data_IF_191817854826
#
_entry.id   IF_191817854826
#
_cell.length_a   1.000
_cell.length_b   1.000
_cell.length_c   1.000
_cell.angle_alpha   90.00
_cell.angle_beta   90.00
_cell.angle_gamma   90.00
#
_symmetry.space_group_name_H-M   'P 1'
#
loop_
_entity.id
_entity.type
_entity.pdbx_description
1 polymer ?
#
# COMPACT_ATOMS: atom_id res chain seq x y z
N UNK A 1 8.88 -5.03 0.26
CA UNK A 1 7.45 -5.33 -0.28
C UNK A 1 8.06 -4.74 -1.75
N UNK A 2 7.83 -5.51 -2.56
CA UNK A 2 7.92 -5.22 -4.33
C UNK A 2 5.86 -4.80 -4.44
N UNK A 3 5.84 -4.23 -5.35
CA UNK A 3 4.39 -3.93 -6.18
C UNK A 3 3.64 -4.90 -6.36
N UNK A 4 4.04 -6.23 -6.02
CA UNK A 4 3.28 -7.18 -6.56
C UNK A 4 3.09 -8.10 -4.73
N UNK A 5 3.94 -7.76 -4.09
CA UNK A 5 3.88 -8.47 -2.74
C UNK A 5 2.70 -7.57 -1.99
N UNK A 6 2.65 -6.06 -1.77
CA UNK A 6 1.84 -5.13 -2.08
C UNK A 6 0.45 -5.57 -2.52
N UNK A 7 0.07 -5.16 -3.84
CA UNK A 7 -0.82 -5.76 -4.40
C UNK A 7 -1.58 -7.26 -3.60
N UNK A 8 -0.68 -8.28 -3.29
CA UNK A 8 -1.13 -9.25 -2.37
C UNK A 8 -1.66 -9.23 -0.82
N UNK A 9 -0.35 -8.44 -0.03
CA UNK A 9 -1.14 -8.09 0.91
C UNK A 9 -2.29 -7.59 1.63
N UNK A 10 -2.45 -6.21 0.33
CA UNK A 10 -3.63 -5.58 0.17
C UNK A 10 -4.63 -6.35 -0.75
N UNK A 11 -4.56 -7.13 -0.88
CA UNK A 11 -5.79 -8.02 -1.73
C UNK A 11 -6.29 -6.94 -2.67
N UNK A 12 -5.48 -6.13 -3.41
CA UNK A 12 -5.98 -5.33 -4.17
C UNK A 12 -5.34 -5.60 -5.85
N UNK A 13 -5.74 -4.96 -6.97
CA UNK A 13 -5.81 -5.35 -7.78
C UNK A 13 -4.14 -4.16 -8.20
N UNK A 14 -4.03 -3.95 -9.64
CA UNK A 14 -2.41 -3.32 -9.72
C UNK A 14 -3.45 -1.66 -10.22
N UNK A 15 -4.61 -2.10 -10.86
CA UNK A 15 -5.70 -0.55 -10.77
C UNK A 15 -5.34 0.21 -9.82
N UNK A 16 -5.83 -0.54 -9.06
CA UNK A 16 -6.29 0.55 -7.34
C UNK A 16 -4.76 0.56 -6.77
N UNK A 17 -4.01 -0.19 -6.66
CA UNK A 17 -2.84 0.04 -6.66
C UNK A 17 -1.82 1.32 -7.03
N UNK A 18 -1.94 1.51 -8.29
CA UNK A 18 -1.66 3.01 -9.43
C UNK A 18 -2.21 4.08 -8.54
N UNK A 19 -3.90 3.82 -8.50
CA UNK A 19 -4.93 4.95 -7.79
C UNK A 19 -4.63 5.21 -6.66
N UNK A 20 -4.12 4.80 -5.52
CA UNK A 20 -3.38 4.67 -4.15
C UNK A 20 -1.98 5.27 -4.25
N UNK A 21 -0.92 5.24 -5.23
CA UNK A 21 0.29 6.03 -5.37
C UNK A 21 -0.32 7.08 -6.01
N UNK A 22 -1.32 7.27 -6.84
CA UNK A 22 -2.05 8.63 -7.78
C UNK A 22 -2.68 9.47 -6.58
N UNK A 23 -3.12 8.91 -5.39
CA UNK A 23 -3.75 9.61 -4.26
C UNK A 23 -2.84 9.79 -2.87
N UNK A 24 -1.73 9.29 -3.15
CA UNK A 24 -0.51 9.85 -2.02
C UNK A 24 -1.14 8.36 -0.97
N UNK A 25 -1.67 8.10 -1.34
CA UNK A 25 -2.42 7.07 0.28
C UNK A 25 -1.74 5.91 0.49
N UNK A 26 -0.91 5.39 0.04
CA UNK A 26 0.23 4.49 0.02
C UNK A 26 1.50 5.31 0.38
N UNK A 27 2.28 5.07 1.36
CA UNK A 27 3.99 5.62 1.66
C UNK A 27 4.74 4.35 1.08
N UNK A 28 5.45 5.18 0.33
CA UNK A 28 6.72 4.08 -0.80
C UNK A 28 7.79 5.12 -0.44
N UNK A 29 8.35 4.12 -0.30
CA UNK A 29 10.43 4.69 -0.26
C UNK A 29 11.20 4.04 -1.69
N UNK A 30 11.59 5.13 -1.75
CA UNK A 30 12.75 4.72 -3.01
C UNK A 30 13.94 4.87 -2.59
N UNK A 31 15.15 3.72 -2.80
CA UNK A 31 15.82 3.46 -2.82
C UNK A 31 17.18 2.80 -3.70
N UNK A 32 17.86 3.38 -4.49
CA UNK A 32 18.65 3.45 -5.14
C UNK A 32 17.70 2.90 -6.42
N UNK A 33 16.57 3.47 -6.62
CA UNK A 33 16.09 4.04 -8.14
C UNK A 33 14.63 2.71 -7.78
N UNK A 34 14.91 1.78 -7.01
CA UNK A 34 13.56 1.05 -6.85
C UNK A 34 12.54 1.49 -5.76
N UNK A 35 11.10 0.93 -6.05
CA UNK A 35 10.21 1.25 -4.82
C UNK A 35 10.01 0.29 -4.14
N UNK A 36 10.68 0.48 -2.86
CA UNK A 36 10.37 -0.50 -1.77
C UNK A 36 8.97 0.19 -0.81
N UNK A 37 8.47 -0.88 -0.21
CA UNK A 37 7.44 -0.53 0.37
C UNK A 37 8.10 -1.47 1.52
N UNK A 38 7.21 -0.42 3.24
CA UNK A 38 7.79 -1.06 3.88
C UNK A 38 6.45 -2.19 4.16
N UNK A 39 7.04 -3.12 5.59
CA UNK A 39 5.61 -3.97 5.61
C UNK A 39 5.20 -3.27 6.67
N UNK A 40 5.38 -2.49 7.77
CA UNK A 40 4.64 -1.79 8.62
C UNK A 40 4.12 -0.73 8.09
N UNK A 41 4.32 0.05 7.44
CA UNK A 41 3.48 0.69 6.33
C UNK A 41 2.31 0.08 5.74
N UNK A 42 2.24 -0.93 5.12
CA UNK A 42 1.17 -1.81 4.48
C UNK A 42 0.01 -2.29 4.97
N UNK A 43 0.80 -2.69 6.81
CA UNK A 43 0.24 -3.29 7.83
C UNK A 43 -0.47 -2.46 8.68
N UNK A 44 -0.05 -0.91 8.18
CA UNK A 44 -0.90 0.07 9.39
C UNK A 44 -2.33 0.85 7.75
N UNK A 45 -1.50 0.43 6.79
CA UNK A 45 -2.69 0.64 5.51
C UNK A 45 -4.00 -0.13 5.48
N UNK A 46 -3.76 -1.54 5.90
CA UNK A 46 -4.60 -2.47 5.50
C UNK A 46 -5.20 -2.56 7.27
N UNK A 47 -4.44 -1.92 7.92
CA UNK A 47 -5.44 -1.61 9.46
C UNK A 47 -6.18 -0.62 9.39
N UNK A 48 -6.34 0.48 8.63
CA UNK A 48 -6.93 1.67 8.51
C UNK A 48 -7.72 1.70 7.45
N UNK A 49 -7.57 0.96 6.21
CA UNK A 49 -8.51 0.72 5.26
C UNK A 49 -9.60 -0.19 5.65
N UNK A 50 -9.06 -0.82 6.31
CA UNK A 50 -9.90 -2.04 7.49
C UNK A 50 -10.28 -1.42 8.48
N UNK A 51 -11.12 -0.02 8.17
CA UNK A 51 -11.79 0.55 9.41
C UNK A 51 -13.16 -0.07 8.90
N UNK A 52 -13.30 -0.91 9.65
CA UNK A 52 -15.52 -1.21 10.07
C UNK A 52 -15.84 0.43 10.94
N UNK A 53 -16.58 0.88 10.22
CA UNK A 53 -17.15 2.00 10.88
C UNK A 53 -17.51 1.79 12.39
N UNK A 54 -16.02 2.97 13.12
CA UNK A 54 -16.97 3.43 14.48
C UNK A 54 -16.37 4.66 14.61
N UNK A 55 -17.21 5.67 14.40
CA UNK A 55 -18.09 6.86 16.08
C UNK A 55 -19.48 6.81 15.22
#
# INVERSE_FOLDING_TARGET
MDSADVCRALGISKRTLQTWRNNGKIPYAMLGGKVYFKESDINDLLLAEIKPAKE
#
